data_IF_068941595692
#
_entry.id   IF_068941595692
#
_cell.length_a   1.000
_cell.length_b   1.000
_cell.length_c   1.000
_cell.angle_alpha   90.00
_cell.angle_beta   90.00
_cell.angle_gamma   90.00
#
_symmetry.space_group_name_H-M   'P 1'
#
loop_
_entity.id
_entity.type
_entity.pdbx_description
1 polymer ?
#
# COMPACT_ATOMS: atom_id res chain seq x y z
N UNK A 1 -38.96 21.44 14.35
CA UNK A 1 -39.39 22.73 13.93
C UNK A 1 -38.33 23.39 13.45
N UNK A 2 -37.29 23.28 14.94
CA UNK A 2 -36.36 25.08 14.55
C UNK A 2 -35.19 24.27 13.60
N UNK A 3 -34.98 23.39 13.14
CA UNK A 3 -34.03 23.07 12.13
C UNK A 3 -34.67 23.51 10.59
N UNK A 4 -35.89 23.00 10.43
CA UNK A 4 -36.65 23.09 9.07
C UNK A 4 -36.52 24.61 8.85
N UNK A 5 -37.23 25.01 10.04
CA UNK A 5 -36.91 26.78 10.12
C UNK A 5 -35.45 27.68 9.38
N UNK A 6 -34.37 26.95 10.03
CA UNK A 6 -33.32 27.76 9.60
C UNK A 6 -32.87 27.28 8.38
N UNK A 7 -33.32 25.57 7.75
CA UNK A 7 -33.20 25.38 6.72
C UNK A 7 -34.01 26.68 5.25
N UNK A 8 -35.21 26.79 5.60
CA UNK A 8 -35.97 27.64 4.87
C UNK A 8 -35.41 29.08 4.66
N UNK A 9 -35.03 29.44 5.52
CA UNK A 9 -33.84 31.04 6.18
C UNK A 9 -33.21 30.90 5.26
N UNK A 10 -31.91 29.96 4.96
CA UNK A 10 -30.91 29.91 4.49
C UNK A 10 -31.49 29.53 3.22
N UNK A 11 -32.16 29.24 2.66
CA UNK A 11 -32.87 28.58 0.94
C UNK A 11 -33.45 30.15 0.94
N UNK A 12 -34.34 31.14 1.14
CA UNK A 12 -34.58 32.20 1.21
C UNK A 12 -33.36 33.38 1.06
N UNK A 13 -32.68 33.08 2.01
CA UNK A 13 -31.26 33.64 1.61
C UNK A 13 -30.27 33.44 0.38
N UNK A 14 -30.93 32.37 -0.10
CA UNK A 14 -29.67 32.08 -1.57
C UNK A 14 -28.49 31.31 -1.10
N UNK A 15 -28.22 30.56 -0.05
CA UNK A 15 -26.89 30.52 0.82
C UNK A 15 -26.86 29.09 -0.01
N UNK A 16 -28.17 28.38 -0.21
CA UNK A 16 -27.75 26.58 -1.34
C UNK A 16 -27.50 26.90 -2.65
N UNK A 17 -27.10 28.06 -3.03
CA UNK A 17 -27.00 28.32 -4.36
C UNK A 17 -25.34 29.38 -4.13
N UNK A 18 -24.68 29.23 -3.00
CA UNK A 18 -23.30 29.50 -2.99
C UNK A 18 -22.46 28.59 -3.24
N UNK A 19 -21.20 29.47 -4.23
CA UNK A 19 -20.54 28.36 -4.90
C UNK A 19 -19.61 27.25 -3.69
N UNK A 20 -19.75 27.82 -2.42
CA UNK A 20 -18.91 27.08 -1.21
C UNK A 20 -19.74 25.91 -1.11
N UNK A 21 -21.16 26.36 -0.44
CA UNK A 21 -22.36 25.42 -0.44
C UNK A 21 -22.12 24.31 -1.23
N UNK A 22 -22.51 24.46 -2.86
CA UNK A 22 -22.44 23.67 -3.62
C UNK A 22 -21.40 22.70 -3.72
N UNK A 23 -19.58 23.05 -3.71
CA UNK A 23 -18.54 22.56 -3.31
C UNK A 23 -18.60 21.19 -2.57
N UNK A 24 -18.82 21.82 -1.61
CA UNK A 24 -18.83 21.15 -0.03
C UNK A 24 -19.83 20.49 -0.51
N UNK A 25 -21.17 20.14 -0.65
CA UNK A 25 -22.45 19.15 -0.88
C UNK A 25 -21.61 18.05 -1.89
N UNK A 26 -21.10 18.71 -3.04
CA UNK A 26 -20.76 17.85 -3.84
C UNK A 26 -19.79 16.90 -3.54
N UNK A 27 -18.70 17.67 -2.57
CA UNK A 27 -17.56 16.74 -2.03
C UNK A 27 -17.68 16.12 -0.99
N UNK A 28 -19.19 16.22 -0.43
CA UNK A 28 -19.84 14.87 0.47
C UNK A 28 -20.61 14.25 -0.50
N UNK A 29 -21.35 14.41 -1.61
CA UNK A 29 -21.90 13.22 -2.27
C UNK A 29 -20.57 12.42 -3.43
N UNK A 30 -19.66 13.04 -3.38
CA UNK A 30 -18.76 12.25 -4.13
C UNK A 30 -18.23 11.04 -3.41
N UNK A 31 -17.80 11.46 -1.94
CA UNK A 31 -17.56 10.84 -0.71
C UNK A 31 -18.43 9.63 -0.46
N UNK A 32 -19.82 9.88 -0.40
CA UNK A 32 -20.71 8.61 0.05
C UNK A 32 -20.88 7.17 -1.20
N UNK A 33 -21.15 8.42 -2.57
CA UNK A 33 -20.83 7.25 -3.75
C UNK A 33 -20.05 6.55 -3.66
N UNK A 34 -18.18 7.36 -3.37
CA UNK A 34 -17.46 6.17 -3.54
C UNK A 34 -17.80 4.91 -2.65
N UNK A 35 -18.23 5.32 -1.21
CA UNK A 35 -18.54 3.69 -0.47
C UNK A 35 -19.76 3.25 -0.70
N UNK A 36 -20.58 3.51 -1.76
CA UNK A 36 -21.72 2.94 -1.94
C UNK A 36 -21.58 2.29 -3.11
N UNK A 37 -21.03 2.68 -4.40
CA UNK A 37 -20.14 1.97 -5.49
C UNK A 37 -19.31 0.89 -5.21
N UNK A 38 -18.67 0.44 -4.13
CA UNK A 38 -17.80 -0.50 -3.99
C UNK A 38 -18.53 -1.51 -4.00
N UNK A 39 -18.42 -2.29 -4.88
CA UNK A 39 -18.78 -3.69 -4.74
C UNK A 39 -18.01 -4.71 -4.15
N UNK A 40 -18.51 -5.15 -3.21
CA UNK A 40 -17.62 -5.90 -2.04
C UNK A 40 -17.33 -7.20 -2.47
N UNK A 41 -18.34 -7.88 -3.50
CA UNK A 41 -17.95 -9.18 -4.37
C UNK A 41 -16.90 -8.92 -5.27
N UNK A 42 -16.77 -7.80 -5.90
CA UNK A 42 -15.78 -7.59 -6.81
C UNK A 42 -14.10 -7.27 -6.12
N UNK A 43 -14.39 -6.82 -4.85
CA UNK A 43 -13.29 -6.45 -4.37
C UNK A 43 -12.68 -7.59 -3.59
N UNK A 44 -13.65 -8.37 -3.01
CA UNK A 44 -13.10 -9.87 -2.39
C UNK A 44 -12.89 -11.12 -3.92
N UNK A 45 -13.30 -11.03 -5.03
CA UNK A 45 -12.94 -11.60 -5.58
C UNK A 45 -11.43 -10.99 -6.31
N UNK A 46 -11.27 -10.11 -6.17
CA UNK A 46 -9.79 -9.29 -6.45
C UNK A 46 -8.81 -9.28 -5.74
N UNK A 47 -9.18 -9.35 -4.19
CA UNK A 47 -8.43 -10.01 -3.16
C UNK A 47 -8.09 -11.66 -3.15
N UNK A 48 -8.83 -12.02 -3.65
CA UNK A 48 -8.35 -13.46 -3.48
C UNK A 48 -7.77 -14.09 -4.68
N UNK A 49 -7.99 -13.07 -5.95
CA UNK A 49 -6.83 -13.67 -6.56
C UNK A 49 -5.85 -13.06 -6.53
N UNK A 50 -5.71 -12.08 -5.76
CA UNK A 50 -4.09 -11.14 -5.31
C UNK A 50 -3.46 -12.41 -4.57
N UNK A 51 -4.44 -12.43 -3.45
CA UNK A 51 -4.06 -14.21 -2.55
C UNK A 51 -3.65 -15.32 -3.49
N UNK A 52 -4.19 -15.43 -4.29
CA UNK A 52 -3.67 -16.79 -4.84
C UNK A 52 -2.25 -16.62 -6.09
N UNK A 53 -2.63 -15.11 -6.61
CA UNK A 53 -0.97 -14.83 -7.42
C UNK A 53 -0.20 -14.83 -5.91
N UNK A 54 0.26 -14.28 -4.78
CA UNK A 54 0.88 -14.59 -3.65
C UNK A 54 1.14 -15.64 -3.43
N UNK A 55 0.21 -16.62 -3.12
CA UNK A 55 0.82 -17.95 -2.63
C UNK A 55 1.38 -18.79 -3.95
N UNK A 56 1.05 -18.49 -5.01
CA UNK A 56 1.50 -19.21 -6.48
C UNK A 56 3.19 -18.63 -6.65
N UNK A 57 3.57 -17.38 -6.21
CA UNK A 57 4.52 -16.92 -6.33
C UNK A 57 5.75 -17.43 -5.16
N UNK A 58 6.81 -17.52 -5.27
CA UNK A 58 8.08 -16.95 -4.49
C UNK A 58 7.88 -16.15 -3.36
N UNK A 59 6.59 -15.36 -3.23
CA UNK A 59 6.41 -14.30 -2.35
C UNK A 59 5.32 -14.46 -1.35
N UNK A 60 5.22 -15.93 -1.21
CA UNK A 60 3.70 -16.57 -0.37
C UNK A 60 4.71 -16.06 1.33
N UNK A 61 3.86 -15.80 1.76
CA UNK A 61 3.61 -16.00 3.47
C UNK A 61 4.43 -14.23 4.24
N UNK A 62 5.04 -14.23 5.51
CA UNK A 62 5.66 -13.61 6.03
C UNK A 62 6.96 -13.69 5.96
N UNK A 63 8.32 -12.76 5.84
CA UNK A 63 9.61 -12.91 5.92
C UNK A 63 9.99 -11.65 7.17
N UNK A 64 10.86 -12.21 8.31
CA UNK A 64 11.12 -11.61 9.12
C UNK A 64 12.66 -11.29 9.25
N UNK A 65 12.76 -10.07 9.22
CA UNK A 65 14.42 -9.24 8.29
C UNK A 65 14.74 -8.58 9.47
N UNK A 66 15.98 -8.55 9.37
CA UNK A 66 17.13 -7.63 9.79
C UNK A 66 17.67 -7.21 8.82
N UNK A 67 17.86 -5.62 9.00
CA UNK A 67 18.79 -5.07 7.71
C UNK A 67 19.67 -3.63 8.08
N UNK A 68 20.41 -3.53 7.57
CA UNK A 68 21.52 -2.82 7.99
C UNK A 68 20.51 -1.34 6.44
N UNK A 69 20.49 -0.35 7.35
CA UNK A 69 19.68 0.99 6.61
C UNK A 69 20.43 2.12 6.56
N UNK A 70 21.04 2.57 6.00
CA UNK A 70 21.34 4.17 5.57
C UNK A 70 20.18 4.88 4.84
N UNK A 71 19.69 6.19 6.00
CA UNK A 71 18.81 7.01 5.02
C UNK A 71 19.70 8.18 4.15
N UNK A 72 19.21 7.95 3.21
CA UNK A 72 19.20 9.38 2.06
C UNK A 72 18.02 10.25 2.08
N UNK A 73 18.65 11.10 2.63
CA UNK A 73 17.27 12.43 1.83
C UNK A 73 17.27 12.56 0.55
N UNK A 74 15.92 12.93 0.33
CA UNK A 74 15.58 13.46 -1.53
C UNK A 74 16.59 14.28 -2.30
N UNK A 75 17.51 15.14 -1.38
CA UNK A 75 18.26 16.28 -1.54
C UNK A 75 19.63 15.92 -1.06
N UNK A 76 20.26 14.63 -0.84
CA UNK A 76 21.39 14.37 -0.72
C UNK A 76 22.12 14.46 -1.67
N UNK A 77 23.67 15.36 -1.40
CA UNK A 77 24.56 16.02 -2.17
C UNK A 77 25.06 14.68 -2.93
N UNK A 78 25.45 14.81 -4.00
CA UNK A 78 26.16 13.65 -4.75
C UNK A 78 27.45 12.92 -4.37
N UNK A 79 28.11 14.34 -3.22
CA UNK A 79 29.26 13.45 -2.57
C UNK A 79 28.93 12.28 -1.63
N UNK A 80 28.11 13.01 -0.47
CA UNK A 80 27.56 12.04 0.24
C UNK A 80 26.45 10.77 -0.09
N UNK A 81 26.25 11.13 -1.24
CA UNK A 81 25.68 9.79 -2.14
C UNK A 81 26.81 8.84 -2.21
N UNK A 82 27.40 9.06 -2.79
CA UNK A 82 29.05 8.17 -3.21
C UNK A 82 29.38 7.96 -1.46
N UNK A 83 29.24 8.60 -0.90
CA UNK A 83 30.32 8.21 0.34
C UNK A 83 29.28 6.98 1.00
N UNK A 84 27.98 7.31 0.98
CA UNK A 84 26.96 6.23 1.21
C UNK A 84 27.06 4.88 0.83
N UNK A 85 27.24 4.97 -0.39
CA UNK A 85 27.63 3.96 -1.11
C UNK A 85 28.66 3.27 -0.83
N UNK A 86 29.82 3.94 -1.21
CA UNK A 86 30.75 3.20 -0.70
C UNK A 86 31.06 2.33 0.53
N UNK A 87 30.32 2.95 1.55
CA UNK A 87 30.49 2.56 3.36
C UNK A 87 29.43 1.28 2.95
N UNK A 88 28.44 1.14 2.26
CA UNK A 88 27.47 0.10 2.02
C UNK A 88 27.90 -0.94 1.45
N UNK A 89 28.91 -1.12 0.53
CA UNK A 89 29.31 -1.97 -0.29
C UNK A 89 30.67 -2.36 0.75
N UNK A 90 31.61 -1.72 1.37
CA UNK A 90 32.63 -2.06 2.01
C UNK A 90 31.66 -2.73 3.38
N UNK A 91 30.54 -2.71 3.76
CA UNK A 91 30.14 -3.52 4.79
C UNK A 91 29.44 -4.91 4.23
N UNK A 92 29.11 -4.76 2.86
CA UNK A 92 28.70 -5.86 2.04
C UNK A 92 30.00 -6.88 2.19
N UNK A 93 31.08 -6.46 1.41
CA UNK A 93 32.35 -7.48 1.45
C UNK A 93 33.07 -7.72 3.00
N UNK A 94 33.12 -6.84 3.83
CA UNK A 94 32.95 -7.45 5.17
C UNK A 94 32.41 -8.67 5.71
N UNK A 95 30.78 -8.25 5.59
CA UNK A 95 29.90 -9.58 5.70
C UNK A 95 30.23 -10.66 4.93
N UNK A 96 30.22 -10.74 3.27
CA UNK A 96 30.81 -11.87 2.88
C UNK A 96 31.66 -12.35 3.29
N UNK A 97 32.70 -11.97 4.13
CA UNK A 97 34.06 -12.85 4.09
C UNK A 97 34.46 -13.24 5.94
N UNK A 98 32.95 -12.99 6.37
CA UNK A 98 32.22 -12.94 7.78
C UNK A 98 30.64 -13.42 7.88
N UNK A 99 30.26 -14.38 7.10
CA UNK A 99 28.96 -14.65 7.05
C UNK A 99 28.51 -15.40 8.47
N UNK A 100 29.08 -14.96 9.79
CA UNK A 100 28.59 -15.63 10.89
C UNK A 100 27.11 -14.33 10.99
N UNK A 101 26.14 -14.94 12.14
CA UNK A 101 25.10 -13.93 12.51
C UNK A 101 25.62 -12.81 13.01
N UNK A 102 26.37 -12.99 14.29
CA UNK A 102 27.36 -11.93 14.87
C UNK A 102 27.92 -11.00 13.88
N UNK A 103 28.35 -11.00 13.06
CA UNK A 103 28.96 -9.64 12.18
C UNK A 103 28.08 -9.08 11.84
N UNK A 104 26.88 -9.69 11.16
CA UNK A 104 25.84 -8.72 10.53
C UNK A 104 24.98 -8.30 11.51
N UNK A 105 24.41 -8.81 12.94
CA UNK A 105 24.25 -8.18 13.95
C UNK A 105 24.99 -6.84 14.37
N UNK A 106 26.49 -6.90 14.68
CA UNK A 106 27.24 -6.12 15.29
C UNK A 106 27.10 -4.95 13.96
N UNK A 107 27.31 -5.69 12.52
CA UNK A 107 27.56 -4.01 11.85
C UNK A 107 25.61 -3.48 11.80
N UNK A 108 24.35 -4.13 12.08
CA UNK A 108 23.09 -3.11 12.29
C UNK A 108 23.13 -2.49 13.85
N UNK A 109 23.74 -2.80 14.49
CA UNK A 109 24.43 -1.88 15.30
C UNK A 109 25.29 -0.69 15.16
N UNK A 110 26.08 -0.88 14.83
CA UNK A 110 27.54 0.31 14.57
C UNK A 110 26.98 1.09 13.01
N UNK A 111 26.31 0.45 12.47
CA UNK A 111 26.16 1.49 10.87
C UNK A 111 24.41 1.68 10.50
N UNK A 112 23.30 0.94 10.86
CA UNK A 112 21.76 1.13 10.72
C UNK A 112 21.59 2.13 11.32
N UNK A 113 20.93 3.26 10.91
CA UNK A 113 19.64 3.75 11.37
C UNK A 113 18.96 3.82 12.07
N UNK A 114 18.22 2.27 11.51
CA UNK A 114 16.91 1.14 12.23
C UNK A 114 17.83 0.17 12.35
N UNK A 115 17.55 -0.41 13.53
CA UNK A 115 18.51 -1.95 14.22
C UNK A 115 17.13 -2.73 14.65
N UNK A 116 15.93 -2.45 14.67
CA UNK A 116 15.39 -3.47 15.01
C UNK A 116 14.44 -4.69 13.55
N UNK A 117 14.82 -5.74 13.99
CA UNK A 117 14.26 -6.88 13.41
C UNK A 117 12.74 -6.52 13.44
N UNK A 118 11.87 -6.76 11.90
CA UNK A 118 10.58 -6.30 11.65
C UNK A 118 9.77 -7.44 10.78
N UNK A 119 8.83 -7.82 10.41
CA UNK A 119 7.82 -8.67 9.43
C UNK A 119 7.56 -8.26 8.80
N UNK A 120 7.60 -8.41 7.15
CA UNK A 120 7.54 -8.30 5.87
C UNK A 120 6.43 -8.53 5.57
N UNK A 121 5.35 -8.78 5.28
CA UNK A 121 3.87 -8.90 4.57
C UNK A 121 3.97 -8.18 3.15
N UNK A 122 3.47 -9.25 2.05
CA UNK A 122 3.09 -8.59 0.69
C UNK A 122 2.36 -6.92 0.91
N UNK A 123 3.05 -6.04 -0.10
CA UNK A 123 2.22 -4.46 -0.13
C UNK A 123 2.58 -3.46 1.13
N UNK A 124 3.56 -3.85 1.98
CA UNK A 124 3.62 -3.39 3.12
C UNK A 124 4.94 -2.27 2.77
N UNK A 125 5.76 -2.84 2.16
CA UNK A 125 6.93 -2.16 1.97
C UNK A 125 6.97 -1.49 0.21
N UNK A 126 7.91 -0.95 -0.16
CA UNK A 126 8.21 -0.64 -1.59
C UNK A 126 8.50 -1.70 -2.11
N UNK A 127 8.15 -1.73 -3.49
CA UNK A 127 8.36 -2.75 -4.55
C UNK A 127 10.00 -3.29 -4.57
N UNK A 128 10.75 -2.56 -4.24
CA UNK A 128 12.37 -3.39 -4.49
C UNK A 128 12.65 -3.74 -3.37
N UNK A 129 12.19 -2.85 -2.23
CA UNK A 129 12.67 -3.75 -0.98
C UNK A 129 12.05 -5.46 -1.09
N UNK A 130 10.70 -5.60 -1.13
CA UNK A 130 9.78 -6.55 -1.69
C UNK A 130 10.44 -7.62 -2.31
N UNK A 131 10.59 -7.53 -3.30
CA UNK A 131 10.97 -7.99 -4.44
C UNK A 131 12.59 -8.37 -4.29
N UNK A 132 13.71 -7.55 -3.53
CA UNK A 132 14.66 -8.01 -2.81
C UNK A 132 14.12 -8.85 -2.08
N UNK A 133 13.51 -8.87 -0.75
CA UNK A 133 13.29 -9.69 0.50
C UNK A 133 12.71 -11.09 -0.03
N UNK A 134 11.77 -11.12 -0.51
CA UNK A 134 10.97 -12.09 -1.29
C UNK A 134 11.51 -13.42 -2.16
N UNK A 135 12.70 -12.74 -2.73
CA UNK A 135 13.61 -13.20 -3.30
C UNK A 135 14.35 -14.26 -2.51
N UNK A 136 14.94 -13.78 -1.28
CA UNK A 136 15.60 -14.40 -0.99
C UNK A 136 15.53 -15.87 0.06
N UNK A 137 16.46 -16.23 0.44
CA UNK A 137 15.57 -17.40 1.32
C UNK A 137 16.32 -17.75 2.59
N UNK A 138 15.75 -18.15 3.89
CA UNK A 138 16.35 -18.09 5.26
C UNK A 138 17.35 -18.22 5.68
N UNK A 139 18.31 -17.10 6.14
CA UNK A 139 19.27 -16.96 6.36
C UNK A 139 20.37 -16.22 5.72
N UNK A 140 19.88 -15.91 4.03
CA UNK A 140 20.09 -15.33 3.09
C UNK A 140 20.20 -13.63 3.24
N UNK A 141 21.45 -13.51 2.68
CA UNK A 141 21.36 -11.54 3.04
C UNK A 141 21.47 -10.97 1.13
N UNK A 142 20.66 -10.15 0.84
CA UNK A 142 21.25 -9.18 0.15
C UNK A 142 22.53 -8.43 -0.21
N UNK A 143 22.88 -7.99 -1.81
CA UNK A 143 23.45 -7.13 -2.05
C UNK A 143 22.95 -5.82 -1.39
N UNK A 144 23.41 -5.00 -1.29
CA UNK A 144 23.42 -3.50 -1.52
C UNK A 144 22.23 -3.16 -2.45
N UNK A 145 20.91 -2.32 -1.46
CA UNK A 145 20.22 -1.73 -3.21
C UNK A 145 19.28 -0.49 -2.26
N UNK A 146 18.70 -0.11 -3.24
CA UNK A 146 17.82 1.23 -2.83
C UNK A 146 16.89 0.82 -3.16
N UNK A 147 16.14 2.03 -2.38
CA UNK A 147 14.61 2.68 -1.87
C UNK A 147 14.67 3.79 -1.86
N UNK A 148 13.19 4.36 -2.46
CA UNK A 148 13.10 5.56 -2.10
C UNK A 148 13.20 6.47 -0.85
N UNK A 149 13.55 5.63 0.25
CA UNK A 149 14.24 5.79 1.73
C UNK A 149 16.10 6.10 1.68
N UNK A 150 16.77 5.16 1.30
CA UNK A 150 17.74 5.36 1.14
C UNK A 150 18.44 3.86 0.54
N UNK A 151 19.54 3.21 1.30
CA UNK A 151 19.90 1.85 0.88
C UNK A 151 20.11 1.18 1.84
N UNK A 152 19.67 -0.28 1.80
CA UNK A 152 19.56 -1.11 2.14
C UNK A 152 20.71 -2.73 2.09
N UNK A 153 20.77 -3.40 3.31
CA UNK A 153 21.27 -4.79 3.10
C UNK A 153 20.05 -5.60 4.05
N UNK A 154 19.73 -6.17 3.30
CA UNK A 154 18.90 -7.13 3.89
C UNK A 154 19.23 -8.65 4.30
N UNK A 155 19.03 -9.25 5.58
CA UNK A 155 19.15 -10.57 5.65
C UNK A 155 17.55 -11.17 6.38
N UNK A 156 17.10 -12.37 5.86
CA UNK A 156 16.13 -13.08 5.87
C UNK A 156 16.48 -14.25 7.12
N UNK A 157 15.67 -13.47 8.67
CA UNK A 157 15.97 -14.55 9.34
C UNK A 157 15.46 -15.69 9.48
N UNK A 158 13.86 -15.56 8.86
CA UNK A 158 12.86 -16.38 9.25
C UNK A 158 11.98 -16.27 8.28
N UNK A 159 11.00 -17.41 7.49
CA UNK A 159 9.96 -17.44 6.47
C UNK A 159 9.12 -18.11 6.98
N UNK A 160 8.12 -17.13 7.46
CA UNK A 160 6.36 -17.65 7.98
C UNK A 160 5.73 -17.92 6.77
N UNK A 161 4.70 -19.10 7.28
CA UNK A 161 3.66 -19.20 6.17
C UNK A 161 2.54 -18.26 5.76
N UNK A 162 2.43 -18.79 4.98
CA UNK A 162 1.34 -17.68 4.36
C UNK A 162 0.04 -17.67 5.49
N UNK A 163 -0.63 -17.05 6.01
CA UNK A 163 -1.92 -16.95 6.79
C UNK A 163 -3.17 -16.83 6.02
N UNK A 164 -4.09 -18.11 6.18
CA UNK A 164 -5.44 -18.37 5.46
C UNK A 164 -5.64 -17.30 4.94
N UNK A 165 -6.53 -17.48 3.74
CA UNK A 165 -7.19 -16.26 2.84
C UNK A 165 -8.02 -15.25 3.78
N UNK A 166 -8.74 -16.35 4.74
CA UNK A 166 -9.99 -15.40 5.42
C UNK A 166 -9.54 -14.62 6.69
N UNK A 167 -7.96 -14.94 7.35
CA UNK A 167 -7.61 -14.16 8.14
C UNK A 167 -6.92 -12.68 7.35
N UNK A 168 -6.93 -12.80 6.27
CA UNK A 168 -6.09 -11.79 5.33
C UNK A 168 -7.13 -10.67 4.46
N UNK A 169 -8.26 -11.18 4.40
CA UNK A 169 -8.83 -10.59 3.24
C UNK A 169 -9.12 -9.31 3.77
N UNK A 170 -9.74 -8.95 4.80
CA UNK A 170 -9.94 -7.47 5.42
C UNK A 170 -8.94 -6.43 4.63
N UNK A 171 -7.74 -7.11 5.28
CA UNK A 171 -6.21 -6.01 5.21
C UNK A 171 -5.80 -5.84 3.64
N UNK A 172 -5.70 -7.38 2.81
CA UNK A 172 -6.17 -7.27 1.44
C UNK A 172 -6.86 -6.40 0.90
N UNK A 173 -7.73 -6.57 1.38
CA UNK A 173 -9.27 -5.54 0.43
C UNK A 173 -8.66 -3.77 0.73
N UNK A 174 -8.18 -3.83 2.03
CA UNK A 174 -7.76 -2.53 2.42
C UNK A 174 -6.90 -2.19 1.82
N UNK A 175 -5.63 -2.54 1.54
CA UNK A 175 -3.99 -2.27 1.41
C UNK A 175 -4.44 -2.50 -0.83
N UNK A 176 -5.07 -3.21 -1.42
CA UNK A 176 -5.81 -3.09 -2.76
C UNK A 176 -6.21 -1.41 -2.60
N UNK A 177 -7.25 -1.44 -2.30
CA UNK A 177 -7.88 0.60 -2.02
C UNK A 177 -7.10 1.32 -1.69
N UNK A 178 -5.68 1.28 -1.13
CA UNK A 178 -4.62 2.46 -1.35
C UNK A 178 -3.42 2.21 -2.70
N UNK A 179 -3.54 1.22 -3.15
CA UNK A 179 -2.51 1.28 -4.21
C UNK A 179 -3.01 0.89 -5.24
N UNK A 180 -4.43 0.91 -5.65
CA UNK A 180 -4.59 1.17 -7.25
C UNK A 180 -5.90 2.32 -7.34
N UNK A 181 -6.43 3.08 -5.69
CA UNK A 181 -7.12 3.99 -6.05
C UNK A 181 -8.67 2.96 -6.23
N UNK A 182 -9.38 3.79 -5.76
CA UNK A 182 -11.02 3.15 -5.12
C UNK A 182 -11.55 2.76 -7.06
N UNK A 183 -11.07 2.88 -7.73
CA UNK A 183 -11.50 3.07 -9.39
C UNK A 183 -12.17 1.27 -9.86
N UNK A 184 -11.38 0.59 -9.80
CA UNK A 184 -11.62 -0.46 -10.31
C UNK A 184 -13.08 -1.33 -9.54
N UNK A 185 -13.38 -0.77 -8.74
CA UNK A 185 -14.81 -1.78 -7.90
C UNK A 185 -15.51 -0.69 -8.51
N UNK A 186 -15.63 0.81 -8.30
CA UNK A 186 -16.86 1.86 -8.14
C UNK A 186 -17.06 1.74 -10.66
N UNK A 187 -15.91 1.60 -11.12
CA UNK A 187 -16.02 1.19 -12.58
C UNK A 187 -16.94 -0.19 -12.63
N UNK A 188 -16.38 -1.50 -12.76
CA UNK A 188 -17.41 -2.65 -12.62
C UNK A 188 -18.79 -1.92 -11.95
N UNK A 189 -19.28 -1.81 -10.96
CA UNK A 189 -20.68 -1.38 -10.38
C UNK A 189 -21.38 -0.44 -11.58
N UNK A 190 -20.40 0.55 -11.72
CA UNK A 190 -20.81 1.88 -12.73
C UNK A 190 -21.13 1.18 -14.08
N UNK A 191 -20.49 0.08 -14.76
CA UNK A 191 -20.14 -0.68 -16.04
C UNK A 191 -22.09 -1.58 -15.74
N UNK A 192 -22.16 -2.37 -14.54
CA UNK A 192 -23.44 -3.17 -13.76
C UNK A 192 -24.50 -2.47 -14.43
N UNK A 193 -24.70 -0.78 -13.35
CA UNK A 193 -25.52 0.25 -13.27
C UNK A 193 -26.17 0.76 -14.51
N UNK A 194 -25.07 0.91 -15.70
CA UNK A 194 -25.15 1.02 -17.15
C UNK A 194 -25.75 0.32 -17.80
N UNK A 195 -25.73 -1.48 -17.58
CA UNK A 195 -25.95 -2.85 -18.62
C UNK A 195 -27.82 -2.50 -17.66
N UNK A 196 -27.98 -2.34 -15.93
CA UNK A 196 -29.65 -1.98 -15.60
C UNK A 196 -30.11 -0.67 -16.16
N UNK A 197 -29.63 0.36 -16.31
CA UNK A 197 -30.47 1.21 -16.97
C UNK A 197 -30.60 1.37 -18.21
N UNK A 198 -29.84 0.79 -19.08
CA UNK A 198 -30.01 0.28 -20.69
C UNK A 198 -31.26 -0.47 -20.76
N UNK A 199 -31.61 -1.18 -19.59
CA UNK A 199 -32.44 -2.21 -20.34
C UNK A 199 -33.46 -1.85 -19.72
N UNK A 200 -33.86 -0.90 -19.18
CA UNK A 200 -35.27 -0.41 -18.30
C UNK A 200 -35.67 0.76 -19.34
N UNK A 201 -37.16 0.46 -20.44
CA UNK A 201 -37.56 0.77 -21.20
C UNK A 201 -38.27 2.29 -20.60
N UNK A 202 -37.92 3.40 -20.88
CA UNK A 202 -37.90 4.72 -20.15
C UNK A 202 -39.78 5.11 -20.41
N UNK A 203 -39.98 5.30 -18.53
CA UNK A 203 -41.10 5.10 -18.09
C UNK A 203 -41.60 6.50 -17.84
N UNK A 204 -40.97 6.94 -18.48
CA UNK A 204 -41.49 8.79 -18.58
C UNK A 204 -42.51 9.23 -19.59
N UNK A 205 -43.59 8.29 -20.03
CA UNK A 205 -44.58 8.77 -20.70
C UNK A 205 -45.57 9.62 -19.44
N UNK A 206 -45.30 10.61 -20.05
CA UNK A 206 -46.21 12.02 -19.48
C UNK A 206 -46.72 12.40 -20.56
N UNK A 207 -48.13 11.48 -20.49
CA UNK A 207 -49.46 12.17 -20.89
C UNK A 207 -49.59 13.73 -20.50
#
# INVERSE_FOLDING_TARGET
>A
VNFKLKVAAAEAAGLDTALAFRERVEGYRSRLIKSYLTDTVVTEKAARRLYDKMKSGHRAGQVRVSHIFKYLPQNVSGAALRDAVARMDSIYEYLQRNPDSEAFDSCVERFSDEKQAFRVSWLQMPVEFEDVVFGLSAGEMSQPFFTPQGIHIVKVLERLEMPSFESVKEELMARRAHRHGVDSGAEAQVEKLKKEYRDTPDKTGVD
#
